data_IF_603509437046
#
_entry.id   IF_603509437046
#
_cell.length_a   1.000
_cell.length_b   1.000
_cell.length_c   1.000
_cell.angle_alpha   90.00
_cell.angle_beta   90.00
_cell.angle_gamma   90.00
#
_symmetry.space_group_name_H-M   'P 1'
#
loop_
_entity.id
_entity.type
_entity.pdbx_description
1 polymer ?
#
# COMPACT_ATOMS: atom_id res chain seq x y z
N UNK A 1 3.10 37.10 -8.14
CA UNK A 1 4.42 36.99 -7.45
C UNK A 1 5.62 35.64 -7.91
N UNK A 2 4.95 34.72 -8.84
CA UNK A 2 5.58 33.34 -8.94
C UNK A 2 6.09 32.51 -10.23
N UNK A 3 6.17 33.53 -11.44
CA UNK A 3 6.53 33.57 -12.81
C UNK A 3 7.85 33.11 -12.21
N UNK A 4 8.75 34.61 -11.82
CA UNK A 4 9.97 34.88 -11.72
C UNK A 4 11.05 33.59 -11.28
N UNK A 5 10.38 33.24 -10.19
CA UNK A 5 10.66 31.74 -8.98
C UNK A 5 10.91 31.27 -9.89
N UNK A 6 9.49 30.47 -10.53
CA UNK A 6 9.47 29.50 -11.29
C UNK A 6 10.36 29.62 -12.49
N UNK A 7 10.80 30.40 -13.29
CA UNK A 7 11.91 30.51 -14.36
C UNK A 7 13.37 30.50 -13.54
N UNK A 8 13.55 30.94 -12.72
CA UNK A 8 15.08 30.96 -12.01
C UNK A 8 14.92 29.51 -11.19
N UNK A 9 14.25 28.96 -10.66
CA UNK A 9 14.41 27.11 -10.45
C UNK A 9 14.72 26.63 -11.55
N UNK A 10 13.85 27.04 -12.84
CA UNK A 10 14.02 26.33 -13.93
C UNK A 10 15.65 26.54 -14.55
N UNK A 11 15.99 27.81 -14.71
CA UNK A 11 17.54 28.03 -15.09
C UNK A 11 18.68 27.20 -14.24
N UNK A 12 17.99 27.31 -12.75
CA UNK A 12 18.98 26.95 -12.03
C UNK A 12 19.07 25.17 -12.05
N UNK A 13 18.42 24.10 -12.09
CA UNK A 13 18.36 22.95 -12.41
C UNK A 13 18.71 23.11 -13.80
N UNK A 14 18.27 23.91 -14.85
CA UNK A 14 19.07 23.19 -15.97
C UNK A 14 20.64 23.64 -15.91
N UNK A 15 21.64 24.03 -15.06
CA UNK A 15 22.97 24.43 -15.23
C UNK A 15 23.55 23.56 -14.32
N UNK A 16 22.76 22.78 -12.89
CA UNK A 16 23.54 22.02 -12.22
C UNK A 16 23.98 20.60 -12.72
N UNK A 17 23.30 19.88 -13.53
CA UNK A 17 23.12 18.67 -13.79
C UNK A 17 23.53 18.33 -15.06
N UNK A 18 24.55 17.30 -15.82
CA UNK A 18 25.02 16.82 -16.91
C UNK A 18 24.87 15.24 -16.53
N UNK A 19 22.93 14.90 -17.37
CA UNK A 19 22.83 13.71 -17.71
C UNK A 19 21.42 13.33 -17.15
N UNK A 20 20.61 13.88 -16.28
CA UNK A 20 19.22 13.80 -15.99
C UNK A 20 18.28 15.10 -17.40
N UNK A 21 17.56 14.32 -18.41
CA UNK A 21 16.68 15.25 -18.79
C UNK A 21 15.84 16.08 -17.67
N UNK A 22 15.67 17.72 -17.89
CA UNK A 22 15.04 17.91 -17.51
C UNK A 22 13.55 18.17 -17.76
N UNK A 23 12.97 17.79 -18.01
CA UNK A 23 11.51 17.67 -19.11
C UNK A 23 10.98 16.26 -17.72
N UNK A 24 11.59 15.57 -17.15
CA UNK A 24 11.31 14.14 -16.15
C UNK A 24 11.00 14.69 -14.76
N UNK A 25 11.85 15.55 -14.38
CA UNK A 25 11.80 16.12 -13.11
C UNK A 25 10.70 17.28 -13.27
N UNK A 26 10.26 17.95 -14.09
CA UNK A 26 9.47 19.02 -13.96
C UNK A 26 8.03 17.90 -14.16
N UNK A 27 7.96 16.86 -14.85
CA UNK A 27 6.64 16.49 -14.90
C UNK A 27 6.68 15.60 -13.65
N UNK A 28 7.24 15.30 -13.01
CA UNK A 28 6.84 14.67 -11.35
C UNK A 28 6.58 15.81 -10.44
N UNK A 29 7.72 16.73 -10.71
CA UNK A 29 6.96 17.87 -9.53
C UNK A 29 5.23 18.54 -10.39
N UNK A 30 5.01 18.43 -11.63
CA UNK A 30 3.74 18.90 -12.05
C UNK A 30 2.59 17.64 -11.49
N UNK A 31 3.54 16.25 -11.23
CA UNK A 31 2.43 15.23 -11.12
C UNK A 31 2.37 15.02 -9.60
N UNK A 32 2.56 15.37 -9.15
CA UNK A 32 2.92 15.79 -7.42
C UNK A 32 1.74 16.70 -6.78
N UNK A 33 1.88 17.78 -7.51
CA UNK A 33 1.22 18.74 -7.47
C UNK A 33 -0.17 18.86 -8.02
N UNK A 34 -0.56 18.33 -9.07
CA UNK A 34 -1.86 17.62 -9.76
C UNK A 34 -2.08 16.95 -8.62
N UNK A 35 -1.56 15.31 -7.97
CA UNK A 35 -2.02 14.51 -6.99
C UNK A 35 -2.19 15.28 -5.65
N UNK A 36 -1.68 16.31 -5.21
CA UNK A 36 -2.30 17.21 -4.16
C UNK A 36 -3.41 18.05 -4.23
N UNK A 37 -3.21 18.25 -5.44
CA UNK A 37 -4.97 19.10 -5.80
C UNK A 37 -5.68 18.33 -5.84
N UNK A 38 -5.92 17.23 -6.60
CA UNK A 38 -6.48 16.19 -6.83
C UNK A 38 -6.90 16.07 -4.87
N UNK A 39 -6.26 15.26 -4.35
CA UNK A 39 -6.36 15.51 -2.94
C UNK A 39 -7.26 16.79 -2.06
N UNK A 40 -7.48 17.58 -2.54
CA UNK A 40 -7.58 19.04 -1.64
C UNK A 40 -6.51 19.72 -1.11
N UNK A 41 -5.44 19.20 -0.71
CA UNK A 41 -4.00 19.48 -0.22
C UNK A 41 -3.40 20.74 -0.91
N UNK A 42 -3.56 21.84 0.59
CA UNK A 42 -2.52 23.17 0.24
C UNK A 42 -1.25 23.16 -0.08
N UNK A 43 -0.50 23.71 -1.33
CA UNK A 43 0.74 23.58 -1.69
C UNK A 43 1.75 24.01 -0.29
N UNK A 44 1.50 24.72 0.74
CA UNK A 44 2.08 25.27 1.80
C UNK A 44 3.74 24.34 2.53
N UNK A 45 3.24 22.98 2.32
CA UNK A 45 4.14 21.98 3.20
C UNK A 45 5.26 21.56 2.56
N UNK A 46 5.68 21.64 1.46
CA UNK A 46 7.14 21.10 0.68
C UNK A 46 8.33 22.56 0.70
N UNK A 47 8.97 22.46 1.87
CA UNK A 47 9.83 23.24 2.41
C UNK A 47 11.31 22.54 2.75
N UNK A 48 11.47 21.44 2.44
CA UNK A 48 12.34 20.31 2.99
C UNK A 48 12.61 19.46 2.09
N UNK A 49 13.41 19.54 1.27
CA UNK A 49 13.97 18.71 0.28
C UNK A 49 15.07 19.20 -0.61
N UNK A 50 16.31 20.06 0.87
CA UNK A 50 17.38 20.60 0.29
C UNK A 50 18.62 20.12 0.89
N UNK A 51 19.23 18.92 0.28
CA UNK A 51 20.82 18.85 0.18
C UNK A 51 21.28 17.45 -0.45
N UNK A 52 22.13 17.47 -0.99
CA UNK A 52 22.16 16.31 -1.72
C UNK A 52 23.34 15.35 -1.60
N UNK A 53 23.49 14.67 -0.67
CA UNK A 53 24.27 13.95 -0.15
C UNK A 53 23.88 12.74 -0.21
N UNK A 54 23.04 12.34 -0.21
CA UNK A 54 22.38 10.34 -0.62
C UNK A 54 23.16 9.58 -1.66
N UNK A 55 23.29 10.28 -2.93
CA UNK A 55 24.21 9.72 -3.82
C UNK A 55 25.49 8.46 -3.39
N UNK A 56 26.33 9.28 -2.47
CA UNK A 56 27.60 8.79 -2.20
C UNK A 56 27.51 7.58 -1.13
N UNK A 57 25.99 7.53 -0.69
CA UNK A 57 25.93 6.39 0.83
C UNK A 57 25.35 4.92 -0.14
N UNK A 58 24.55 5.07 -1.59
CA UNK A 58 23.94 3.85 -2.16
C UNK A 58 24.88 3.23 -2.44
N UNK A 59 25.85 3.58 -2.88
CA UNK A 59 26.66 2.99 -3.81
C UNK A 59 28.37 2.39 -2.89
N UNK A 60 28.01 2.94 -1.57
CA UNK A 60 29.00 2.40 -1.15
C UNK A 60 29.11 1.49 0.05
N UNK A 61 27.57 0.67 -0.34
CA UNK A 61 27.09 -0.47 0.49
C UNK A 61 27.90 -1.41 0.73
N UNK A 62 28.28 -2.03 1.96
CA UNK A 62 29.15 -3.51 2.14
C UNK A 62 28.01 -4.54 1.68
N UNK A 63 28.92 -5.43 0.33
CA UNK A 63 28.25 -6.64 -0.63
C UNK A 63 27.94 -8.00 -0.10
N UNK A 64 28.15 -7.95 1.71
CA UNK A 64 28.16 -9.00 2.14
C UNK A 64 26.77 -8.82 2.86
N UNK A 65 25.66 -7.91 3.06
CA UNK A 65 24.30 -7.62 3.88
C UNK A 65 23.65 -8.64 3.06
N UNK A 66 22.93 -9.02 3.76
CA UNK A 66 21.23 -10.16 3.29
C UNK A 66 20.62 -8.79 2.63
N UNK A 67 20.27 -7.91 2.64
CA UNK A 67 19.56 -6.92 1.56
C UNK A 67 20.22 -6.79 0.75
N UNK A 68 21.50 -6.58 -0.08
CA UNK A 68 22.42 -6.42 -1.28
C UNK A 68 22.05 -7.52 -1.79
N UNK A 69 22.02 -8.41 -1.48
CA UNK A 69 21.61 -10.46 -1.90
C UNK A 69 20.59 -10.29 -2.52
N UNK A 70 19.42 -9.54 -1.94
CA UNK A 70 18.05 -9.78 -2.10
C UNK A 70 17.96 -8.59 -3.50
N UNK A 71 18.97 -7.44 -3.30
CA UNK A 71 19.09 -6.62 -4.71
C UNK A 71 19.37 -6.91 -5.83
N UNK A 72 20.68 -7.92 -5.48
CA UNK A 72 20.71 -8.57 -6.63
C UNK A 72 20.18 -10.09 -7.07
N UNK A 73 19.40 -10.53 -6.36
CA UNK A 73 18.52 -12.03 -7.23
C UNK A 73 17.05 -10.67 -7.59
N UNK A 74 16.63 -10.20 -7.23
CA UNK A 74 15.34 -9.25 -7.74
C UNK A 74 15.85 -8.47 -8.30
N UNK A 75 16.48 -7.66 -7.96
CA UNK A 75 16.67 -6.08 -8.64
C UNK A 75 17.41 -6.36 -10.16
N UNK A 76 18.63 -6.75 -10.67
CA UNK A 76 19.09 -6.79 -11.50
C UNK A 76 18.53 -6.42 -12.79
N UNK A 77 17.25 -6.73 -12.85
CA UNK A 77 16.48 -6.45 -14.45
C UNK A 77 15.78 -5.47 -14.16
N UNK A 78 16.10 -4.79 -13.17
CA UNK A 78 14.69 -3.66 -12.56
C UNK A 78 15.29 -2.69 -12.67
N UNK A 79 16.83 -2.81 -12.17
CA UNK A 79 17.75 -1.49 -11.40
C UNK A 79 18.44 -1.10 -12.84
N UNK A 80 18.42 -2.04 -14.10
CA UNK A 80 18.74 -1.31 -15.14
C UNK A 80 17.72 0.19 -16.01
N UNK A 81 16.55 0.14 -15.36
CA UNK A 81 15.79 1.25 -15.49
C UNK A 81 15.82 2.55 -14.13
N UNK A 82 16.77 3.49 -14.43
CA UNK A 82 16.96 4.44 -13.91
C UNK A 82 16.34 4.86 -12.52
N UNK A 83 16.24 4.46 -11.82
CA UNK A 83 15.09 4.92 -10.74
C UNK A 83 15.40 6.79 -10.74
N UNK A 84 14.21 7.15 -10.33
CA UNK A 84 14.27 8.12 -9.62
C UNK A 84 14.99 8.21 -8.42
N UNK A 85 15.61 10.03 -7.95
CA UNK A 85 16.17 10.30 -6.70
C UNK A 85 15.24 10.01 -5.87
N UNK A 86 14.08 9.98 -6.13
CA UNK A 86 12.58 9.79 -5.28
C UNK A 86 12.19 8.76 -5.00
N UNK A 87 12.58 7.68 -5.48
CA UNK A 87 11.69 6.43 -5.34
C UNK A 87 12.59 5.71 -4.23
N UNK A 88 11.88 5.04 -3.25
CA UNK A 88 12.59 3.64 -2.20
C UNK A 88 12.82 2.55 -3.23
N UNK A 89 13.70 2.00 -2.88
CA UNK A 89 14.30 0.54 -4.32
C UNK A 89 13.55 -0.46 -3.97
N UNK A 90 13.51 -0.37 -2.71
CA UNK A 90 12.81 -1.53 -1.88
C UNK A 90 10.66 -1.58 -2.37
N UNK A 91 10.53 -0.59 -2.38
CA UNK A 91 8.81 0.17 -2.79
C UNK A 91 9.28 -0.24 -4.01
N UNK A 92 9.44 0.06 -4.92
CA UNK A 92 10.06 0.36 -6.42
C UNK A 92 9.91 -0.90 -7.11
N UNK A 93 11.03 -2.27 -6.37
CA UNK A 93 11.05 -4.07 -6.39
C UNK A 93 9.45 -4.28 -6.34
N UNK A 94 9.14 -3.83 -5.22
CA UNK A 94 7.69 -4.58 -4.75
C UNK A 94 6.57 -4.38 -5.71
N UNK A 95 6.60 -3.09 -6.40
CA UNK A 95 5.54 -2.82 -6.94
C UNK A 95 5.34 -3.28 -8.46
N UNK A 96 6.88 -3.82 -8.89
CA UNK A 96 7.04 -3.31 -9.91
C UNK A 96 6.73 -5.22 -10.14
N UNK A 97 7.14 -6.04 -9.19
CA UNK A 97 6.91 -7.31 -8.86
C UNK A 97 5.18 -7.53 -9.03
N UNK A 98 4.52 -6.86 -7.99
CA UNK A 98 3.18 -6.65 -8.33
C UNK A 98 2.29 -6.44 -9.55
N UNK A 99 2.92 -5.46 -10.20
CA UNK A 99 2.81 -4.79 -11.80
C UNK A 99 2.84 -6.06 -12.62
N UNK A 100 4.08 -6.77 -12.56
CA UNK A 100 4.50 -7.52 -13.97
C UNK A 100 3.28 -9.19 -13.82
N UNK A 101 3.12 -9.42 -12.07
CA UNK A 101 1.99 -10.50 -12.02
C UNK A 101 0.40 -10.35 -12.55
N UNK A 102 -0.03 -8.65 -11.95
CA UNK A 102 -1.27 -7.85 -12.39
C UNK A 102 -1.47 -7.88 -13.91
N UNK A 103 -0.18 -7.51 -14.54
CA UNK A 103 -0.16 -7.64 -15.96
C UNK A 103 -0.23 -8.59 -17.03
N UNK A 104 0.36 -10.06 -15.95
CA UNK A 104 0.11 -11.12 -17.08
C UNK A 104 -1.28 -11.86 -16.65
N UNK A 105 -1.83 -11.66 -15.23
CA UNK A 105 -3.63 -12.25 -14.84
C UNK A 105 -4.26 -10.93 -16.01
N UNK A 106 -4.03 -9.93 -15.96
CA UNK A 106 -4.83 -9.03 -17.16
C UNK A 106 -5.02 -9.56 -18.34
N UNK A 107 -3.60 -10.03 -19.01
CA UNK A 107 -3.56 -10.55 -20.40
C UNK A 107 -4.10 -11.95 -20.65
N UNK A 108 -4.08 -13.03 -19.20
CA UNK A 108 -4.64 -13.76 -19.05
C UNK A 108 -6.32 -14.26 -19.06
N UNK A 109 -6.83 -12.95 -18.59
CA UNK A 109 -8.29 -13.00 -18.50
C UNK A 109 -8.96 -12.08 -19.50
N UNK A 110 -8.19 -11.96 -20.78
CA UNK A 110 -8.45 -11.03 -21.54
C UNK A 110 -8.77 -9.70 -21.75
N UNK A 111 -7.98 -8.92 -21.04
CA UNK A 111 -7.97 -7.56 -20.96
C UNK A 111 -6.85 -7.28 -22.05
N UNK A 112 -7.19 -6.32 -22.70
CA UNK A 112 -6.42 -5.51 -23.56
C UNK A 112 -5.69 -4.06 -22.77
N UNK A 113 -4.87 -4.06 -21.92
CA UNK A 113 -3.98 -2.67 -21.82
C UNK A 113 -3.79 -2.42 -23.06
N UNK A 114 -4.53 -0.67 -23.26
CA UNK A 114 -3.53 -0.20 -24.38
C UNK A 114 -2.49 0.11 -24.20
N UNK A 115 -1.98 0.80 -22.95
CA UNK A 115 -0.85 1.71 -22.06
C UNK A 115 -0.35 0.49 -21.13
N UNK A 116 1.05 0.56 -21.26
CA UNK A 116 1.91 0.03 -19.68
C UNK A 116 1.61 1.36 -18.84
N UNK A 117 0.93 1.21 -18.30
CA UNK A 117 1.56 2.82 -17.01
C UNK A 117 2.46 3.24 -16.60
N UNK A 118 2.92 4.18 -16.12
CA UNK A 118 4.52 4.81 -15.33
C UNK A 118 3.99 4.35 -14.20
N UNK A 119 4.73 3.66 -13.39
CA UNK A 119 4.46 3.44 -11.76
C UNK A 119 5.52 4.44 -10.98
N UNK A 120 5.40 5.48 -10.36
CA UNK A 120 5.94 5.49 -8.96
C UNK A 120 5.14 6.14 -7.62
N UNK A 121 6.19 6.28 -7.01
CA UNK A 121 5.26 7.12 -5.20
C UNK A 121 5.71 8.31 -4.92
N UNK A 122 4.73 8.86 -4.28
CA UNK A 122 4.40 10.33 -4.21
C UNK A 122 4.54 10.14 -2.27
N UNK A 123 4.83 11.52 -2.07
CA UNK A 123 4.93 11.99 -0.63
C UNK A 123 3.54 12.70 -0.36
N UNK A 124 2.76 11.61 0.11
CA UNK A 124 0.78 12.22 0.43
C UNK A 124 0.60 11.77 1.82
N UNK A 125 -0.43 12.55 2.59
CA UNK A 125 -0.92 12.33 3.95
C UNK A 125 -2.28 11.30 3.88
N UNK A 126 -2.43 10.25 2.42
CA UNK A 126 -3.19 9.90 2.25
C UNK A 126 -2.49 8.30 1.99
N UNK A 127 -3.03 7.65 2.44
CA UNK A 127 -2.83 5.57 2.50
C UNK A 127 -3.53 5.30 1.28
N UNK A 128 -3.42 5.61 0.00
CA UNK A 128 -4.17 5.48 -1.09
C UNK A 128 -3.05 5.07 -2.31
N UNK A 129 -3.36 4.73 -3.36
CA UNK A 129 -3.05 4.45 -4.52
C UNK A 129 -3.65 5.45 -5.66
N UNK A 130 -3.22 5.89 -7.01
CA UNK A 130 -3.97 6.36 -7.92
C UNK A 130 -3.81 6.49 -9.18
N UNK A 131 -4.73 6.44 -10.09
CA UNK A 131 -4.25 6.41 -11.06
C UNK A 131 -4.81 7.82 -12.33
N UNK A 132 -4.42 8.21 -12.74
CA UNK A 132 -4.70 9.17 -13.53
C UNK A 132 -3.56 9.22 -14.95
N UNK A 133 -4.36 10.19 -15.49
CA UNK A 133 -3.95 10.69 -17.08
C UNK A 133 -3.15 12.44 -16.75
N UNK A 134 -1.95 12.09 -16.88
CA UNK A 134 -1.29 13.45 -16.84
C UNK A 134 -1.53 14.02 -18.31
N UNK A 135 -1.60 15.45 -18.65
CA UNK A 135 -1.23 16.19 -19.93
C UNK A 135 -0.26 16.41 -20.16
N UNK A 136 0.08 16.03 -21.54
CA UNK A 136 1.35 15.64 -22.05
C UNK A 136 1.99 14.30 -21.92
N UNK A 137 1.13 13.86 -21.22
CA UNK A 137 2.13 12.25 -20.72
C UNK A 137 1.37 11.40 -22.05
N UNK A 138 1.97 10.28 -22.92
CA UNK A 138 1.45 9.53 -23.49
C UNK A 138 0.72 8.40 -23.34
N UNK A 139 1.49 8.26 -21.49
CA UNK A 139 1.24 7.10 -20.73
C UNK A 139 0.62 7.40 -19.57
N UNK A 140 -0.19 7.02 -19.12
CA UNK A 140 -1.19 7.18 -17.57
C UNK A 140 0.22 6.88 -16.65
N UNK A 141 -0.35 7.24 -15.41
CA UNK A 141 0.58 7.30 -14.37
C UNK A 141 -0.41 6.55 -12.84
N UNK A 142 0.17 5.50 -12.50
CA UNK A 142 -0.07 5.11 -11.30
C UNK A 142 0.73 5.43 -9.93
N UNK A 143 0.17 6.50 -9.29
CA UNK A 143 0.98 6.62 -8.04
C UNK A 143 1.14 6.54 -6.74
N UNK A 144 1.57 5.68 -5.97
CA UNK A 144 1.62 5.11 -4.63
C UNK A 144 1.84 6.12 -3.53
N UNK A 145 0.90 5.89 -3.19
CA UNK A 145 0.98 7.13 -1.50
C UNK A 145 2.67 5.90 -0.55
N UNK A 146 3.69 7.08 -0.84
CA UNK A 146 4.88 6.46 0.15
C UNK A 146 4.32 5.87 1.54
N UNK A 147 4.91 4.51 1.13
CA UNK A 147 4.74 3.90 2.88
C UNK A 147 3.32 3.12 2.77
N UNK A 148 2.45 2.84 1.33
CA UNK A 148 1.24 2.84 2.31
C UNK A 148 1.63 0.90 1.97
N UNK A 149 2.37 0.32 1.34
CA UNK A 149 2.65 -1.07 1.48
C UNK A 149 3.32 -1.51 3.13
N UNK A 150 4.34 -0.66 3.49
CA UNK A 150 4.74 -0.80 4.48
C UNK A 150 3.88 -0.44 6.04
N UNK A 151 2.59 0.34 5.75
CA UNK A 151 1.65 0.23 6.57
C UNK A 151 0.64 -0.99 6.89
N UNK A 152 0.24 -1.40 5.79
CA UNK A 152 -0.42 -3.11 5.17
C UNK A 152 0.83 -3.92 5.94
N UNK A 153 1.95 -3.95 5.48
CA UNK A 153 2.82 -5.20 5.99
C UNK A 153 3.02 -5.12 7.69
N UNK A 154 3.03 -3.67 8.27
CA UNK A 154 2.67 -3.55 9.89
C UNK A 154 1.47 -4.38 10.16
N UNK A 155 0.38 -4.19 9.43
CA UNK A 155 -1.08 -4.39 9.74
C UNK A 155 -1.47 -5.73 9.74
N UNK A 156 -0.57 -6.52 8.63
CA UNK A 156 -0.77 -7.97 8.22
C UNK A 156 0.19 -8.25 10.20
N UNK A 157 1.46 -8.29 9.97
CA UNK A 157 2.31 -8.48 11.21
C UNK A 157 1.35 -8.45 12.62
N UNK A 158 0.57 -7.59 12.67
CA UNK A 158 -0.83 -7.61 13.99
C UNK A 158 -1.25 -8.39 13.76
N UNK A 159 -1.97 -8.66 12.57
CA UNK A 159 -2.65 -9.59 12.80
C UNK A 159 -2.46 -11.07 12.81
N UNK A 160 -1.00 -11.56 12.20
CA UNK A 160 -0.91 -12.79 12.31
C UNK A 160 -0.67 -13.56 13.52
N UNK A 161 0.07 -12.14 14.51
CA UNK A 161 0.30 -12.19 15.58
C UNK A 161 -1.09 -12.51 16.65
N UNK A 162 -2.35 -12.01 16.02
CA UNK A 162 -3.35 -12.13 16.75
C UNK A 162 -4.33 -13.37 16.55
N UNK A 163 -3.58 -14.34 15.44
CA UNK A 163 -4.07 -15.47 15.32
C UNK A 163 -3.73 -16.35 16.12
N UNK A 164 -4.88 -17.53 16.29
CA UNK A 164 -4.71 -18.67 17.85
C UNK A 164 -4.23 -19.61 16.96
N UNK A 165 -2.65 -19.77 17.19
CA UNK A 165 -2.16 -20.98 16.15
C UNK A 165 -2.01 -22.27 17.20
N UNK A 166 -2.47 -23.48 16.47
CA UNK A 166 -2.19 -24.81 16.59
C UNK A 166 -1.53 -25.56 16.05
N UNK A 167 -0.07 -25.20 16.97
CA UNK A 167 0.99 -26.27 16.63
C UNK A 167 1.09 -27.70 16.83
N UNK A 168 0.94 -28.63 16.01
CA UNK A 168 1.21 -29.90 16.43
C UNK A 168 2.52 -30.42 15.23
N UNK A 169 3.00 -31.39 15.97
CA UNK A 169 4.35 -32.42 15.35
C UNK A 169 4.02 -32.17 14.19
N UNK A 170 2.98 -32.20 13.25
CA UNK A 170 2.95 -33.06 11.73
C UNK A 170 2.37 -31.91 11.15
N UNK A 171 1.48 -30.81 11.82
CA UNK A 171 0.37 -29.60 11.17
C UNK A 171 0.62 -28.53 11.62
N UNK A 172 0.81 -27.32 10.95
CA UNK A 172 0.32 -25.87 11.15
C UNK A 172 -1.00 -25.05 11.01
N UNK A 173 -1.83 -25.02 12.05
CA UNK A 173 -3.27 -24.56 11.41
C UNK A 173 -3.35 -23.53 12.55
N UNK A 174 -4.27 -22.82 11.98
CA UNK A 174 -4.72 -21.14 12.90
C UNK A 174 -6.36 -21.38 13.05
N UNK A 175 -7.11 -20.77 13.56
CA UNK A 175 -7.94 -19.89 13.83
C UNK A 175 -8.01 -18.40 14.51
N UNK A 176 -9.32 -18.00 13.53
CA UNK A 176 -9.77 -16.25 13.73
C UNK A 176 -10.78 -16.28 15.26
N UNK A 177 -9.69 -15.96 16.21
CA UNK A 177 -10.75 -16.41 17.47
C UNK A 177 -10.93 -14.74 18.22
N UNK A 178 -11.66 -14.24 18.27
CA UNK A 178 -11.96 -12.57 18.77
C UNK A 178 -11.56 -12.60 20.68
N UNK A 179 -12.31 -13.37 21.06
CA UNK A 179 -11.60 -13.83 22.87
C UNK A 179 -10.14 -14.15 22.72
N UNK A 180 -9.42 -14.41 21.79
CA UNK A 180 -8.28 -14.99 22.11
C UNK A 180 -7.61 -13.73 21.58
N UNK A 181 -7.85 -13.17 20.38
CA UNK A 181 -6.86 -11.92 20.33
C UNK A 181 -7.49 -10.84 20.91
N UNK A 182 -8.79 -10.51 21.83
CA UNK A 182 -8.58 -9.88 23.23
C UNK A 182 -7.75 -9.46 24.34
N UNK A 183 -7.75 -11.21 24.37
CA UNK A 183 -6.66 -11.23 25.61
C UNK A 183 -5.17 -11.22 25.23
N UNK A 184 -4.92 -11.34 24.32
CA UNK A 184 -4.13 -11.14 23.83
C UNK A 184 -3.23 -9.65 23.75
N UNK A 185 -4.19 -9.03 22.90
CA UNK A 185 -4.08 -7.80 22.99
C UNK A 185 -4.27 -7.07 24.79
N UNK A 186 -4.25 -7.08 25.43
CA UNK A 186 -4.49 -6.99 26.90
C UNK A 186 -3.11 -7.49 27.70
N UNK A 187 -2.63 -8.66 27.12
CA UNK A 187 -1.17 -9.08 27.44
C UNK A 187 0.02 -8.76 26.93
N UNK A 188 0.28 -8.37 25.94
CA UNK A 188 1.02 -8.15 24.76
C UNK A 188 1.14 -6.60 24.76
N UNK A 189 1.68 -5.98 25.02
CA UNK A 189 2.04 -4.38 24.79
C UNK A 189 2.69 -4.78 23.05
N UNK A 190 3.52 -5.42 22.72
CA UNK A 190 4.64 -5.11 21.92
C UNK A 190 3.26 -5.01 20.22
N UNK A 191 2.16 -5.77 20.15
CA UNK A 191 1.38 -5.98 19.31
C UNK A 191 0.76 -4.17 18.63
N UNK A 192 0.39 -4.10 20.28
CA UNK A 192 -0.28 -2.66 20.32
C UNK A 192 0.50 -1.37 20.08
N UNK A 193 1.67 -1.66 20.36
CA UNK A 193 2.88 -0.53 20.55
C UNK A 193 3.24 -0.72 18.73
N UNK A 194 3.89 -1.87 18.44
CA UNK A 194 3.97 -1.92 16.73
C UNK A 194 2.63 -1.58 15.70
N UNK A 195 1.52 -1.72 15.88
CA UNK A 195 0.52 -0.73 15.23
C UNK A 195 0.38 0.82 15.49
N UNK A 196 0.34 1.19 16.43
CA UNK A 196 0.74 2.64 16.74
C UNK A 196 1.84 3.15 16.41
N UNK A 197 2.93 2.39 16.06
CA UNK A 197 3.72 2.92 15.33
C UNK A 197 3.41 3.00 13.83
N UNK A 198 3.24 2.01 13.51
CA UNK A 198 2.56 2.00 11.42
C UNK A 198 1.77 2.86 11.40
N UNK A 199 1.05 3.47 12.65
CA UNK A 199 -0.20 4.74 12.18
C UNK A 199 0.27 5.92 12.16
N UNK A 200 1.84 6.26 13.40
CA UNK A 200 2.49 7.19 13.43
C UNK A 200 3.66 7.55 12.06
N UNK A 201 3.84 6.15 11.52
CA UNK A 201 4.68 6.30 10.00
C UNK A 201 4.14 6.92 8.84
N UNK A 202 2.10 6.98 9.14
CA UNK A 202 1.61 7.22 8.20
C UNK A 202 1.17 8.85 8.25
N UNK A 203 1.27 9.19 9.74
CA UNK A 203 0.60 10.65 9.69
C UNK A 203 2.11 11.68 10.03
N UNK A 204 2.96 11.04 10.64
CA UNK A 204 4.46 12.18 10.62
C UNK A 204 5.31 11.72 10.33
N UNK A 205 5.89 10.71 9.98
CA UNK A 205 7.10 9.75 9.88
C UNK A 205 7.10 10.56 8.34
N UNK A 206 6.04 10.22 7.30
CA UNK A 206 6.39 9.93 5.76
C UNK A 206 7.85 9.25 5.38
N UNK A 207 8.38 8.17 6.28
CA UNK A 207 9.52 8.28 6.52
C UNK A 207 9.37 6.66 6.25
N UNK A 208 9.36 5.50 5.68
CA UNK A 208 8.61 4.30 5.82
C UNK A 208 9.61 3.47 5.71
N UNK A 209 10.97 3.42 5.83
CA UNK A 209 12.01 2.89 5.99
C UNK A 209 12.28 1.99 6.86
N UNK A 210 12.05 2.57 8.05
CA UNK A 210 12.27 1.57 9.28
C UNK A 210 11.04 0.82 9.39
N UNK A 211 10.91 -0.49 9.01
CA UNK A 211 10.52 -1.82 9.06
C UNK A 211 10.50 -1.69 10.56
N UNK A 212 9.05 -2.19 11.07
CA UNK A 212 8.70 -2.55 12.24
C UNK A 212 9.67 -3.47 13.05
N UNK A 213 11.11 -3.65 13.06
CA UNK A 213 11.79 -4.50 13.79
C UNK A 213 11.15 -4.88 15.10
N UNK A 214 10.30 -4.26 15.60
CA UNK A 214 9.67 -4.94 17.03
C UNK A 214 8.87 -6.16 16.92
N UNK A 215 8.26 -6.42 15.96
CA UNK A 215 7.02 -7.16 15.67
C UNK A 215 7.08 -8.18 14.33
N UNK A 216 8.64 -8.89 14.49
CA UNK A 216 8.81 -10.31 13.15
C UNK A 216 7.66 -11.46 13.67
N UNK A 217 7.13 -11.88 12.48
CA UNK A 217 6.82 -12.80 12.51
C UNK A 217 7.36 -14.22 12.68
N UNK A 218 6.86 -15.33 13.87
CA UNK A 218 7.57 -16.38 13.49
C UNK A 218 7.94 -17.59 13.01
N UNK A 219 8.65 -18.23 12.54
CA UNK A 219 8.57 -18.96 11.33
C UNK A 219 7.54 -20.12 11.04
N UNK A 220 6.94 -20.18 11.87
CA UNK A 220 5.55 -21.09 11.86
C UNK A 220 4.26 -20.19 11.07
N UNK A 221 4.63 -18.50 11.31
CA UNK A 221 3.39 -17.64 10.48
C UNK A 221 4.31 -16.97 9.06
N UNK A 222 5.21 -16.95 8.78
CA UNK A 222 5.96 -16.54 7.44
C UNK A 222 4.64 -16.81 5.83
N UNK A 223 4.08 -18.29 6.19
CA UNK A 223 2.97 -18.55 5.58
C UNK A 223 2.36 -17.86 5.48
N UNK A 224 1.48 -17.71 6.18
CA UNK A 224 0.22 -16.50 6.29
C UNK A 224 0.49 -15.20 6.52
N UNK A 225 1.58 -14.91 6.66
CA UNK A 225 2.02 -12.93 6.53
C UNK A 225 2.29 -12.56 5.42
N UNK A 226 3.22 -14.10 4.71
CA UNK A 226 3.44 -13.55 2.82
C UNK A 226 2.49 -13.83 2.23
N UNK A 227 1.34 -14.38 2.59
CA UNK A 227 -0.06 -14.42 1.23
C UNK A 227 -0.96 -13.09 1.91
N UNK A 228 -0.77 -12.95 2.79
CA UNK A 228 -2.19 -11.96 3.53
C UNK A 228 -1.30 -10.54 2.51
N UNK A 229 0.38 -10.70 3.15
CA UNK A 229 1.29 -9.23 2.41
C UNK A 229 0.40 -9.22 0.69
N UNK A 230 0.86 -10.47 0.27
CA UNK A 230 0.48 -10.71 -1.17
C UNK A 230 -0.67 -10.42 -1.70
N UNK A 231 -1.64 -11.16 -1.07
CA UNK A 231 -3.19 -10.06 -1.71
C UNK A 231 -3.08 -8.90 -1.71
N UNK A 232 -2.83 -8.02 -0.34
CA UNK A 232 -3.08 -6.55 -0.60
C UNK A 232 -2.36 -6.04 -1.35
N UNK A 233 -1.31 -6.45 -1.81
CA UNK A 233 -0.34 -5.70 -3.01
C UNK A 233 -0.94 -5.82 -4.62
N UNK A 234 -1.64 -6.80 -4.45
CA UNK A 234 -1.66 -7.45 -5.78
C UNK A 234 -3.17 -7.23 -6.04
N UNK A 235 -4.18 -6.81 -4.78
CA UNK A 235 -5.05 -6.28 -4.93
C UNK A 235 -5.32 -4.92 -4.92
N UNK A 236 -4.78 -3.95 -4.97
CA UNK A 236 -3.84 -2.46 -4.56
C UNK A 236 -3.78 -2.62 -6.06
N UNK A 237 -2.36 -2.87 -6.73
CA UNK A 237 -1.98 -2.88 -8.42
C UNK A 237 -3.42 -3.08 -9.18
N UNK A 238 -4.03 -4.78 -8.61
CA UNK A 238 -5.21 -4.79 -9.62
C UNK A 238 -6.51 -3.55 -9.51
N UNK A 239 -6.41 -2.89 -8.56
CA UNK A 239 -7.97 -1.94 -8.40
C UNK A 239 -7.09 -0.93 -9.25
N UNK A 240 -5.63 0.22 -9.00
CA UNK A 240 -5.79 0.56 -10.04
C UNK A 240 -4.86 -0.13 -11.31
N UNK A 241 -5.08 -0.77 -11.92
CA UNK A 241 -5.34 -1.54 -13.64
C UNK A 241 -6.64 -1.67 -13.97
N UNK A 242 -7.64 -1.64 -12.87
CA UNK A 242 -8.88 -2.17 -12.76
C UNK A 242 -9.48 -0.34 -13.68
N UNK A 243 -9.15 0.87 -12.47
CA UNK A 243 -9.32 2.20 -13.28
C UNK A 243 -8.72 2.31 -15.00
N UNK A 244 -7.22 1.55 -15.53
CA UNK A 244 -7.17 1.70 -16.96
C UNK A 244 -7.87 0.72 -17.87
N UNK A 245 -8.43 -0.42 -17.17
CA UNK A 245 -8.82 -1.08 -17.97
C UNK A 245 -10.21 -0.46 -18.17
N UNK A 246 -10.55 -0.01 -17.50
CA UNK A 246 -12.12 0.66 -17.65
C UNK A 246 -12.22 2.21 -18.24
N UNK A 247 -11.28 2.78 -18.14
CA UNK A 247 -10.77 3.85 -18.59
C UNK A 247 -11.11 4.83 -17.71
N UNK A 248 -11.05 5.14 -16.75
CA UNK A 248 -11.28 6.04 -15.73
C UNK A 248 -10.44 6.61 -14.63
N UNK A 249 -10.09 7.64 -16.15
CA UNK A 249 -8.44 8.26 -15.43
C UNK A 249 -8.66 9.55 -15.14
N UNK A 250 -9.85 10.11 -15.16
CA UNK A 250 -10.65 11.49 -14.76
C UNK A 250 -11.05 11.42 -13.86
N UNK A 251 -10.37 12.14 -12.33
CA UNK A 251 -11.02 12.40 -11.42
C UNK A 251 -12.17 13.32 -11.32
N UNK A 252 -12.18 14.31 -12.28
CA UNK A 252 -13.50 15.37 -12.27
C UNK A 252 -14.47 14.89 -12.92
N UNK A 253 -14.72 13.37 -12.87
CA UNK A 253 -16.23 12.64 -13.05
C UNK A 253 -16.33 12.00 -12.00
N UNK A 254 -15.32 11.97 -10.20
CA UNK A 254 -15.39 10.77 -9.97
C UNK A 254 -16.57 10.41 -9.42
N UNK A 255 -17.03 9.06 -10.08
CA UNK A 255 -18.12 8.57 -9.67
C UNK A 255 -18.05 7.11 -8.85
N UNK A 256 -18.77 6.78 -7.53
CA UNK A 256 -17.93 5.69 -6.56
C UNK A 256 -17.92 4.57 -7.12
N UNK A 257 -19.57 4.69 -8.59
CA UNK A 257 -19.58 3.15 -9.36
C UNK A 257 -17.66 2.79 -10.15
N UNK A 258 -17.34 3.65 -10.17
CA UNK A 258 -15.39 3.43 -10.79
C UNK A 258 -14.98 2.50 -9.73
N UNK A 259 -14.86 3.41 -8.33
CA UNK A 259 -14.74 2.32 -6.86
C UNK A 259 -14.57 1.06 -7.41
N UNK A 260 -16.26 1.15 -7.26
CA UNK A 260 -16.92 -0.87 -6.99
C UNK A 260 -16.26 -1.18 -8.55
N UNK A 261 -16.20 -0.76 -9.58
CA UNK A 261 -15.85 -1.39 -10.76
C UNK A 261 -14.41 -1.54 -10.70
N UNK A 262 -13.52 -0.76 -10.39
CA UNK A 262 -11.99 -1.04 -10.27
C UNK A 262 -11.42 -2.10 -8.69
N UNK A 263 -12.86 -2.08 -7.83
CA UNK A 263 -12.20 -2.97 -6.69
C UNK A 263 -12.83 -4.58 -7.43
N UNK A 264 -13.87 -4.64 -8.59
CA UNK A 264 -13.86 -5.55 -8.51
C UNK A 264 -13.46 -6.37 -9.59
N UNK A 265 -12.82 -5.38 -10.39
CA UNK A 265 -11.32 -5.93 -11.51
C UNK A 265 -9.51 -6.36 -10.84
N UNK A 266 -9.99 -5.37 -9.36
CA UNK A 266 -8.84 -5.64 -8.58
C UNK A 266 -8.58 -7.29 -7.89
N UNK A 267 -10.39 -7.67 -7.46
CA UNK A 267 -10.13 -8.67 -7.29
C UNK A 267 -9.99 -10.27 -8.23
N UNK A 268 -10.58 -9.72 -9.42
CA UNK A 268 -10.40 -10.68 -10.70
C UNK A 268 -9.04 -10.60 -10.82
N UNK A 269 -8.11 -9.85 -11.41
CA UNK A 269 -6.75 -9.88 -11.58
C UNK A 269 -6.15 -10.34 -10.40
N UNK A 270 -6.36 -10.21 -8.95
CA UNK A 270 -5.59 -10.35 -7.62
C UNK A 270 -5.84 -12.37 -7.40
N UNK A 271 -6.96 -12.58 -7.83
CA UNK A 271 -7.70 -13.85 -7.97
C UNK A 271 -6.85 -15.00 -9.12
N UNK A 272 -6.32 -14.17 -10.10
CA UNK A 272 -5.54 -14.61 -11.16
C UNK A 272 -4.39 -14.56 -11.38
N UNK A 273 -3.57 -13.39 -10.58
CA UNK A 273 -2.01 -13.50 -9.89
C UNK A 273 -1.84 -14.59 -9.52
N UNK A 274 -0.56 -15.22 -10.07
CA UNK A 274 0.45 -16.03 -8.99
C UNK A 274 1.45 -15.54 -8.27
N UNK A 275 1.47 -15.09 -6.79
CA UNK A 275 2.35 -14.60 -6.06
C UNK A 275 3.93 -15.68 -5.91
N UNK A 276 4.78 -14.81 -6.79
CA UNK A 276 5.79 -15.95 -6.45
C UNK A 276 6.20 -15.57 -5.20
N UNK A 277 6.17 -16.29 -3.95
CA UNK A 277 7.07 -16.23 -2.68
C UNK A 277 8.45 -16.48 -2.67
N UNK A 278 9.40 -15.14 -3.06
CA UNK A 278 10.96 -15.41 -2.81
C UNK A 278 11.05 -15.50 -1.44
N UNK A 279 11.13 -17.15 -1.06
CA UNK A 279 11.73 -17.24 0.31
C UNK A 279 13.18 -17.41 -0.16
N UNK A 280 13.77 -16.50 0.57
CA UNK A 280 15.14 -15.95 0.77
C UNK A 280 16.67 -17.10 0.62
N UNK A 281 16.02 -18.55 0.90
CA UNK A 281 16.27 -19.37 0.42
C UNK A 281 16.53 -20.48 -0.71
N UNK A 282 15.28 -20.37 -1.30
CA UNK A 282 15.13 -21.21 -2.21
C UNK A 282 15.70 -20.75 -3.64
N UNK A 283 16.06 -21.10 -4.13
CA UNK A 283 16.26 -21.11 -5.36
C UNK A 283 15.30 -21.92 -6.73
N UNK A 284 14.53 -22.37 -6.07
CA UNK A 284 13.22 -23.10 -6.93
C UNK A 284 12.18 -21.70 -6.76
N UNK A 285 11.87 -21.18 -7.74
CA UNK A 285 10.43 -20.29 -7.35
C UNK A 285 9.22 -21.29 -7.18
N UNK A 286 8.69 -21.53 -5.97
CA UNK A 286 7.63 -22.42 -5.73
C UNK A 286 6.39 -21.24 -5.92
N UNK A 287 5.47 -21.74 -6.84
CA UNK A 287 4.30 -21.05 -6.88
C UNK A 287 3.37 -21.49 -5.89
N UNK A 288 3.00 -20.97 -4.97
CA UNK A 288 2.47 -20.81 -3.89
C UNK A 288 1.10 -20.56 -4.14
N UNK A 289 -0.29 -21.19 -4.42
CA UNK A 289 -1.53 -20.75 -4.53
C UNK A 289 -2.01 -20.30 -3.22
N UNK A 290 -2.26 -18.98 -3.58
CA UNK A 290 -3.09 -18.62 -2.21
C UNK A 290 -4.62 -18.62 -2.04
N UNK A 291 -4.33 -19.48 -1.27
CA UNK A 291 -5.71 -20.06 -1.04
C UNK A 291 -7.30 -19.23 -1.28
N UNK A 292 -8.44 -19.24 -1.09
CA UNK A 292 -9.81 -18.53 -1.57
C UNK A 292 -9.88 -17.81 -0.51
N UNK A 293 -9.41 -18.46 1.06
CA UNK A 293 -9.56 -18.17 2.50
C UNK A 293 -8.84 -16.99 2.73
N UNK A 294 -7.08 -16.26 2.21
CA UNK A 294 -6.44 -15.79 2.55
C UNK A 294 -6.59 -14.44 1.92
N UNK A 295 -7.46 -14.77 0.58
CA UNK A 295 -7.49 -13.85 -0.59
C UNK A 295 -8.60 -13.28 0.20
N UNK A 296 -9.82 -13.72 0.82
CA UNK A 296 -10.95 -12.73 1.11
C UNK A 296 -10.66 -12.18 2.98
N UNK A 297 -9.35 -12.76 3.77
CA UNK A 297 -9.62 -12.25 4.98
C UNK A 297 -7.93 -11.11 4.19
N UNK A 298 -7.36 -11.09 3.38
CA UNK A 298 -6.12 -9.97 3.08
C UNK A 298 -7.41 -8.80 2.31
N UNK A 299 -8.56 -8.75 1.75
CA UNK A 299 -8.91 -7.90 1.76
C UNK A 299 -10.02 -7.14 2.54
N UNK A 300 -10.20 -8.26 3.78
CA UNK A 300 -11.14 -7.36 4.59
C UNK A 300 -9.70 -6.86 5.66
N UNK A 301 -8.43 -7.40 5.65
CA UNK A 301 -7.62 -6.26 6.21
C UNK A 301 -7.44 -4.97 5.82
N UNK A 302 -6.98 -5.35 4.54
CA UNK A 302 -6.98 -4.00 3.42
C UNK A 302 -8.17 -2.85 3.34
N UNK A 303 -9.51 -3.40 3.32
CA UNK A 303 -10.38 -2.74 3.33
C UNK A 303 -10.96 -2.16 5.22
N UNK A 304 -10.01 -2.54 6.50
CA UNK A 304 -10.36 -2.68 7.59
C UNK A 304 -9.01 -1.46 7.77
N UNK A 305 -8.08 -1.38 7.17
CA UNK A 305 -6.81 -0.37 7.20
C UNK A 305 -7.53 0.67 6.91
N UNK A 306 -7.89 1.03 5.34
CA UNK A 306 -8.51 2.44 5.14
C UNK A 306 -9.49 2.63 6.10
N UNK A 307 -10.35 1.99 6.63
CA UNK A 307 -10.69 2.79 7.54
C UNK A 307 -10.46 3.00 9.19
N UNK A 308 -9.30 2.25 9.16
CA UNK A 308 -8.46 2.64 10.35
C UNK A 308 -7.76 3.78 10.23
N UNK A 309 -7.51 4.45 8.91
CA UNK A 309 -6.83 5.18 8.43
C UNK A 309 -7.74 6.48 8.66
N UNK A 310 -9.01 6.26 7.93
CA UNK A 310 -9.95 7.34 7.98
C UNK A 310 -10.37 7.92 9.34
N UNK A 311 -10.37 6.59 10.23
CA UNK A 311 -11.07 7.29 11.62
C UNK A 311 -9.94 7.92 12.62
N UNK A 312 -8.74 6.99 12.26
CA UNK A 312 -7.56 7.94 12.77
C UNK A 312 -7.15 9.07 12.64
N UNK A 313 -7.34 9.72 11.23
CA UNK A 313 -7.64 10.68 10.58
C UNK A 313 -7.97 12.10 11.31
N UNK A 314 -9.46 11.21 11.04
CA UNK A 314 -10.81 11.66 11.81
C UNK A 314 -10.31 12.76 13.53
N UNK A 315 -9.81 11.63 14.34
CA UNK A 315 -9.41 11.64 15.49
C UNK A 315 -8.27 12.84 15.56
N UNK A 316 -7.59 12.23 14.86
CA UNK A 316 -6.36 13.56 14.99
C UNK A 316 -6.55 15.02 14.34
N UNK A 317 -7.38 15.16 13.29
CA UNK A 317 -7.29 16.27 12.44
C UNK A 317 -8.81 17.06 12.90
N UNK A 318 -9.38 16.32 13.15
CA UNK A 318 -11.16 16.52 13.22
C UNK A 318 -11.73 16.52 12.61
N UNK A 319 -13.66 16.54 12.80
CA UNK A 319 -14.67 16.41 11.13
C UNK A 319 -13.77 17.69 10.09
N UNK A 320 -13.42 18.54 9.85
CA UNK A 320 -12.89 19.85 9.37
C UNK A 320 -11.61 18.90 8.13
N UNK A 321 -11.38 17.64 8.19
CA UNK A 321 -10.28 17.44 7.56
C UNK A 321 -10.79 16.52 6.45
N UNK A 322 -11.92 15.94 6.59
CA UNK A 322 -12.86 14.88 5.48
C UNK A 322 -14.06 15.61 4.67
N UNK A 323 -14.43 17.23 4.91
CA UNK A 323 -15.46 18.05 4.51
C UNK A 323 -15.25 17.95 3.04
N UNK A 324 -13.43 18.38 2.36
CA UNK A 324 -13.35 18.03 0.77
C UNK A 324 -14.01 16.49 0.49
N UNK A 325 -15.37 16.58 -0.35
CA UNK A 325 -15.17 15.49 -0.47
C UNK A 325 -14.59 14.20 -1.12
N UNK A 326 -14.83 13.44 -0.32
CA UNK A 326 -13.98 12.09 -0.69
C UNK A 326 -14.56 11.80 -1.84
N UNK A 327 -13.73 11.90 -2.72
CA UNK A 327 -13.80 11.16 -4.14
C UNK A 327 -14.15 9.72 -4.05
N UNK A 328 -13.52 9.10 -2.83
CA UNK A 328 -14.24 7.78 -2.30
C UNK A 328 -15.02 7.05 -1.99
N UNK A 329 -16.26 5.99 -1.97
CA UNK A 329 -17.41 5.76 -0.97
C UNK A 329 -16.54 4.54 0.30
N UNK A 330 -17.04 4.99 1.16
CA UNK A 330 -17.02 4.31 2.45
C UNK A 330 -16.21 3.31 2.05
N UNK A 331 -15.06 2.88 3.16
CA UNK A 331 -14.30 1.54 2.82
C UNK A 331 -15.09 0.20 3.45
N UNK A 332 -16.13 0.39 4.06
CA UNK A 332 -17.05 -0.66 4.25
C UNK A 332 -18.16 -1.02 3.23
N UNK A 333 -18.77 -0.27 2.75
CA UNK A 333 -19.79 0.12 1.82
C UNK A 333 -18.69 -0.93 0.37
N UNK A 334 -17.79 -0.24 0.02
CA UNK A 334 -16.55 -0.86 -1.08
C UNK A 334 -16.64 -2.92 -1.16
N UNK A 335 -16.33 -2.72 0.69
CA UNK A 335 -16.03 -4.34 0.77
C UNK A 335 -17.85 -5.10 1.14
N UNK A 336 -18.46 -4.32 1.06
CA UNK A 336 -19.92 -5.27 1.13
C UNK A 336 -20.16 -5.10 -0.41
N UNK A 337 -20.09 -4.12 -0.81
CA UNK A 337 -20.05 -4.49 -2.30
C UNK A 337 -19.46 -5.70 -3.17
N UNK A 338 -18.24 -5.37 -3.09
CA UNK A 338 -17.32 -6.83 -3.50
C UNK A 338 -18.14 -8.45 -2.89
N UNK A 339 -17.91 -8.06 -1.58
CA UNK A 339 -18.26 -9.48 -0.91
C UNK A 339 -19.73 -10.26 -1.19
N UNK A 340 -21.13 -9.25 -1.80
CA UNK A 340 -22.05 -9.31 -2.62
C UNK A 340 -21.17 -9.97 -3.64
N UNK A 341 -20.98 -9.48 -4.63
CA UNK A 341 -20.23 -9.64 -6.12
C UNK A 341 -19.68 -11.44 -5.81
N UNK A 342 -18.70 -11.44 -4.94
CA UNK A 342 -18.04 -12.50 -4.74
C UNK A 342 -18.99 -13.52 -4.20
N UNK A 343 -19.67 -13.50 -3.24
CA UNK A 343 -20.30 -14.08 -2.75
C UNK A 343 -22.04 -14.97 -3.80
N UNK A 344 -21.94 -13.94 -4.92
CA UNK A 344 -23.37 -14.50 -6.15
C UNK A 344 -22.47 -15.32 -6.70
N UNK A 345 -20.79 -14.38 -6.98
CA UNK A 345 -20.44 -15.46 -8.32
C UNK A 345 -20.06 -16.90 -7.65
N UNK A 346 -19.79 -17.11 -6.14
CA UNK A 346 -19.26 -18.87 -6.09
C UNK A 346 -20.23 -19.77 -5.78
N UNK A 347 -19.48 -20.85 -6.34
CA UNK A 347 -20.37 -22.01 -6.09
C UNK A 347 -20.68 -22.86 -5.08
N UNK A 348 -19.90 -22.17 -4.11
CA UNK A 348 -20.38 -23.10 -2.64
C UNK A 348 -20.42 -21.80 -1.59
N UNK A 349 -22.03 -21.54 -1.93
CA UNK A 349 -22.36 -20.55 -0.72
C UNK A 349 -21.66 -21.42 0.84
N UNK A 350 -21.61 -21.89 1.06
CA UNK A 350 -21.89 -22.43 2.24
C UNK A 350 -20.23 -21.89 2.92
N UNK A 351 -18.95 -22.53 2.28
CA UNK A 351 -17.76 -22.08 1.93
C UNK A 351 -17.62 -20.37 1.63
N UNK A 352 -18.52 -19.70 1.51
CA UNK A 352 -18.60 -18.28 0.91
C UNK A 352 -18.61 -17.52 2.20
N UNK A 353 -20.02 -17.91 2.84
CA UNK A 353 -20.65 -17.30 3.81
C UNK A 353 -19.21 -17.39 5.33
N UNK A 354 -19.16 -18.92 5.06
CA UNK A 354 -18.11 -19.22 6.65
C UNK A 354 -16.49 -17.95 6.35
N UNK A 355 -16.07 -18.22 5.12
CA UNK A 355 -14.78 -16.99 4.45
C UNK A 355 -15.70 -15.63 5.23
N UNK A 356 -17.11 -15.22 5.06
CA UNK A 356 -17.04 -13.72 5.10
C UNK A 356 -16.83 -13.86 6.55
N UNK A 357 -17.76 -14.85 7.76
CA UNK A 357 -17.38 -14.77 8.76
C UNK A 357 -16.23 -14.59 9.43
N UNK A 358 -15.12 -15.07 9.18
CA UNK A 358 -13.23 -15.07 9.20
C UNK A 358 -12.96 -13.56 8.64
N UNK A 359 -13.38 -12.84 8.04
CA UNK A 359 -12.88 -11.88 7.56
C UNK A 359 -13.65 -10.27 8.58
N UNK A 360 -14.99 -10.79 8.34
CA UNK A 360 -15.29 -9.87 9.56
C UNK A 360 -14.90 -10.06 10.84
N UNK A 361 -14.66 -11.17 11.71
CA UNK A 361 -13.78 -11.28 12.85
C UNK A 361 -12.81 -10.78 12.62
N UNK A 362 -11.59 -10.67 11.74
CA UNK A 362 -10.60 -10.45 11.60
C UNK A 362 -10.35 -8.73 11.47
N UNK A 363 -11.45 -8.25 10.77
CA UNK A 363 -11.76 -6.95 10.77
C UNK A 363 -12.30 -6.07 12.01
N UNK A 364 -13.12 -6.97 13.26
CA UNK A 364 -13.46 -6.68 14.39
C UNK A 364 -11.72 -6.44 15.44
N UNK A 365 -11.08 -7.92 15.10
CA UNK A 365 -10.24 -7.60 15.71
C UNK A 365 -8.81 -6.22 15.37
N UNK A 366 -8.92 -5.89 14.24
CA UNK A 366 -8.10 -4.55 13.87
C UNK A 366 -9.52 -3.54 14.09
N UNK A 367 -10.09 -3.28 14.15
CA UNK A 367 -11.42 -2.24 15.03
C UNK A 367 -10.56 -2.21 16.85
N UNK A 368 -10.77 -3.56 17.50
CA UNK A 368 -10.09 -3.57 18.54
C UNK A 368 -8.77 -3.14 19.12
N UNK A 369 -7.90 -3.52 17.91
CA UNK A 369 -6.80 -2.40 18.25
C UNK A 369 -6.20 -1.56 18.20
N UNK A 370 -6.86 -0.34 16.99
CA UNK A 370 -7.36 1.09 17.07
C UNK A 370 -7.95 1.50 18.52
N UNK A 371 -9.21 0.64 18.95
CA UNK A 371 -9.39 0.97 20.32
C UNK A 371 -8.41 1.08 21.38
N UNK A 372 -7.63 0.16 21.73
CA UNK A 372 -6.53 0.45 22.47
C UNK A 372 -5.71 0.95 22.27
N UNK A 373 -5.44 1.59 21.08
CA UNK A 373 -4.14 2.64 20.96
C UNK A 373 -5.25 4.08 21.56
N UNK A 374 -6.28 4.28 21.70
CA UNK A 374 -6.67 5.95 22.00
C UNK A 374 -6.01 6.90 22.55
N UNK A 375 -4.93 5.82 23.43
CA UNK A 375 -4.03 6.99 24.07
C UNK A 375 -3.02 7.57 23.09
N UNK A 376 -2.15 6.46 22.52
CA UNK A 376 -1.44 7.10 21.27
C UNK A 376 -1.57 7.98 20.13
N UNK A 377 -2.93 7.37 19.85
CA UNK A 377 -3.54 8.90 19.46
C UNK A 377 -4.21 10.05 19.48
N UNK A 378 -4.24 9.93 20.92
CA UNK A 378 -4.19 11.49 21.75
C UNK A 378 -2.75 12.26 21.58
N UNK A 379 -1.53 11.32 22.15
CA UNK A 379 -0.30 11.84 22.50
C UNK A 379 -0.41 12.52 20.47
N UNK A 380 -0.22 11.67 19.54
CA UNK A 380 -0.39 12.23 18.25
C UNK A 380 -0.50 13.29 18.10
N UNK A 381 -1.69 13.41 18.17
CA UNK A 381 -2.94 14.70 18.10
C UNK A 381 -1.95 15.70 18.70
N UNK A 382 -1.96 15.74 20.26
CA UNK A 382 -0.99 16.57 20.83
C UNK A 382 0.32 17.05 20.09
N UNK A 383 0.92 16.08 19.38
CA UNK A 383 2.51 16.45 18.94
C UNK A 383 2.08 17.57 17.87
N UNK A 384 1.12 16.47 16.78
CA UNK A 384 0.83 17.48 15.32
C UNK A 384 0.37 18.84 15.88
N UNK A 385 -0.56 19.01 16.90
CA UNK A 385 -1.07 20.49 16.74
C UNK A 385 -0.06 21.42 17.66
N UNK A 386 0.83 20.73 17.96
CA UNK A 386 2.20 21.93 18.63
C UNK A 386 3.02 22.14 17.50
N UNK A 387 2.89 21.55 16.32
CA UNK A 387 3.86 22.52 14.94
C UNK A 387 2.87 22.87 14.34
N UNK A 388 1.62 23.46 14.68
CA UNK A 388 0.83 24.86 13.85
C UNK A 388 1.25 26.08 14.84
#
# INVERSE_FOLDING_TARGET
MNEQLYIEAKQEIAMKQNGIRPDVQALMCQATLLSLQANGQSIQSIQLVEQGEIEKELWSCDLESPKNMIYKILGAKFLEEKLSKYEDPLQYIRLRLAEEAIKTAAKEVGHNLLFSPCIGTVLSLDCNAVTLRVPGLERPLILFSLGILDFYESLVRCCVHLLKWNLNANDISYEIDTDYALNKLKNDAKITRSFQEALNNVFIAQMTSVVNEHLQPEVHMLGVDSALRGVIWHFIMGHEYGHLIHGDLNEEEADWMQEYKADARGFELMCNSTWQSVAPNSMQKEEVPIDFYHKIIGLSVFFSGIGIIEKASEFIFGDKGQQEKSTHPPAVERWQYLAAAIYKGSEDKELSLKTFKYANDMSNILWMLLSHSGEALRELRNKLSMSE
#
